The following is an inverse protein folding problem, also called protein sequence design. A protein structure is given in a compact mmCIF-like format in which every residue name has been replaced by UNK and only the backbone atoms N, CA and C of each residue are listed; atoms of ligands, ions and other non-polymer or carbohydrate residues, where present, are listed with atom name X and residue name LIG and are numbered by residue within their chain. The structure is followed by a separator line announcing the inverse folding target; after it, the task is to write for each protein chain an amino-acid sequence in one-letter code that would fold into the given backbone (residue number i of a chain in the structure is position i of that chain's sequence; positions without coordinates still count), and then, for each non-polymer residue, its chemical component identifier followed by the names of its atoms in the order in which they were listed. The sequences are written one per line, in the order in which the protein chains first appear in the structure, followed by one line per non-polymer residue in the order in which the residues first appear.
data_IF_154454164685
#
_entry.id   IF_154454164685
#
_cell.length_a   1.000
_cell.length_b   1.000
_cell.length_c   1.000
_cell.angle_alpha   90.00
_cell.angle_beta   90.00
_cell.angle_gamma   90.00
#
_symmetry.space_group_name_H-M   'P 1'
#
loop_
_entity.id
_entity.type
_entity.pdbx_description
1 polymer ?
#
# COMPACT_ATOMS: atom_id res chain seq x y z
N UNK A 1 -82.12 -4.02 -16.59
CA UNK A 1 -79.99 -4.80 -16.16
C UNK A 1 -80.07 -5.84 -17.13
N UNK A 2 -81.16 -6.71 -17.60
CA UNK A 2 -80.63 -7.91 -18.49
C UNK A 2 -79.95 -7.73 -19.73
N UNK A 3 -80.73 -6.53 -20.29
CA UNK A 3 -79.78 -6.41 -21.77
C UNK A 3 -78.60 -5.92 -21.74
N UNK A 4 -78.29 -4.87 -21.29
CA UNK A 4 -76.52 -4.51 -21.07
C UNK A 4 -75.69 -6.27 -20.74
N UNK A 5 -75.72 -6.72 -20.16
CA UNK A 5 -75.23 -8.12 -20.05
C UNK A 5 -75.24 -9.07 -21.61
N UNK A 6 -76.56 -9.30 -22.17
CA UNK A 6 -76.87 -9.83 -23.23
C UNK A 6 -76.08 -8.64 -24.24
N UNK A 7 -75.92 -7.73 -24.61
CA UNK A 7 -75.50 -6.79 -25.46
C UNK A 7 -73.73 -6.49 -25.46
N UNK A 8 -73.60 -7.05 -24.60
CA UNK A 8 -71.74 -7.52 -24.38
C UNK A 8 -71.98 -8.60 -24.70
N UNK A 9 -72.51 -9.83 -24.49
CA UNK A 9 -72.11 -11.04 -25.33
C UNK A 9 -72.69 -11.38 -26.23
N UNK A 10 -73.05 -10.45 -27.00
CA UNK A 10 -73.47 -10.81 -28.46
C UNK A 10 -71.99 -10.37 -29.07
N UNK A 11 -71.17 -8.74 -28.33
CA UNK A 11 -70.32 -8.15 -28.93
C UNK A 11 -68.98 -9.09 -28.89
N UNK A 12 -69.04 -9.86 -27.87
CA UNK A 12 -68.07 -11.15 -27.14
C UNK A 12 -67.91 -12.22 -27.97
N UNK A 13 -69.21 -12.86 -28.51
CA UNK A 13 -69.19 -14.07 -29.74
C UNK A 13 -68.97 -13.26 -30.67
N UNK A 14 -69.53 -12.37 -31.56
CA UNK A 14 -69.53 -11.59 -32.74
C UNK A 14 -67.76 -10.70 -33.43
N UNK A 15 -66.97 -11.49 -32.64
CA UNK A 15 -65.14 -11.28 -32.63
C UNK A 15 -64.87 -12.19 -33.44
N UNK A 16 -64.61 -12.46 -34.59
CA UNK A 16 -64.17 -14.01 -35.06
C UNK A 16 -62.91 -14.40 -34.72
N UNK A 17 -62.60 -16.04 -34.64
CA UNK A 17 -61.51 -16.57 -34.04
C UNK A 17 -60.09 -16.49 -34.24
N UNK A 18 -60.19 -15.39 -35.25
CA UNK A 18 -58.46 -14.23 -35.68
C UNK A 18 -58.74 -13.31 -34.56
N UNK A 19 -59.80 -12.70 -34.56
CA UNK A 19 -59.58 -11.77 -33.71
C UNK A 19 -59.31 -11.76 -32.29
N UNK A 20 -59.64 -12.72 -31.67
CA UNK A 20 -58.96 -13.30 -30.06
C UNK A 20 -57.75 -13.54 -30.05
N UNK A 21 -56.78 -14.22 -31.05
CA UNK A 21 -55.45 -14.93 -31.77
C UNK A 21 -55.06 -13.49 -31.56
N UNK A 22 -55.22 -12.85 -32.05
CA UNK A 22 -54.66 -11.25 -32.43
C UNK A 22 -54.11 -10.46 -30.76
N UNK A 23 -55.81 -10.62 -29.89
CA UNK A 23 -55.43 -9.86 -28.54
C UNK A 23 -54.92 -10.65 -27.83
N UNK A 24 -54.54 -12.15 -27.82
CA UNK A 24 -54.10 -13.17 -26.99
C UNK A 24 -52.67 -13.25 -27.30
N UNK A 25 -52.24 -12.92 -28.67
CA UNK A 25 -50.59 -12.82 -29.02
C UNK A 25 -50.03 -11.39 -28.66
N UNK A 26 -50.87 -10.10 -28.43
CA UNK A 26 -50.41 -9.25 -28.36
C UNK A 26 -50.74 -9.20 -26.42
N UNK A 27 -51.24 -9.31 -25.91
CA UNK A 27 -51.02 -9.54 -24.56
C UNK A 27 -49.99 -10.65 -24.06
N UNK A 28 -49.76 -11.72 -24.43
CA UNK A 28 -48.76 -12.34 -24.41
C UNK A 28 -47.36 -11.85 -24.56
N UNK A 29 -46.93 -10.98 -25.70
CA UNK A 29 -45.99 -10.37 -25.95
C UNK A 29 -45.66 -9.43 -25.31
N UNK A 30 -46.75 -8.41 -24.48
CA UNK A 30 -46.48 -7.56 -23.65
C UNK A 30 -45.84 -7.89 -22.20
N UNK A 31 -46.48 -9.42 -21.78
CA UNK A 31 -46.13 -10.01 -20.72
C UNK A 31 -45.14 -10.55 -20.89
N UNK A 32 -44.40 -10.80 -22.28
CA UNK A 32 -43.11 -11.23 -22.22
C UNK A 32 -42.04 -10.02 -22.41
N UNK A 33 -42.53 -9.36 -23.17
CA UNK A 33 -41.36 -8.02 -22.93
C UNK A 33 -41.65 -7.43 -21.55
N UNK A 34 -42.00 -7.44 -20.49
CA UNK A 34 -42.18 -6.88 -19.42
C UNK A 34 -41.26 -8.14 -18.62
N UNK A 35 -41.56 -9.54 -18.48
CA UNK A 35 -40.50 -10.55 -18.18
C UNK A 35 -39.24 -10.50 -18.41
N UNK A 36 -39.49 -9.93 -19.63
CA UNK A 36 -37.66 -9.72 -20.17
C UNK A 36 -37.37 -8.53 -19.96
N UNK A 37 -37.94 -7.76 -19.37
CA UNK A 37 -37.09 -6.38 -19.32
C UNK A 37 -36.89 -6.70 -17.12
N UNK A 38 -37.64 -7.38 -16.76
CA UNK A 38 -37.67 -7.88 -15.14
C UNK A 38 -36.16 -8.59 -15.05
N UNK A 39 -36.22 -10.05 -16.13
CA UNK A 39 -34.66 -10.38 -15.98
C UNK A 39 -33.66 -9.68 -16.40
N UNK A 40 -33.90 -8.77 -17.72
CA UNK A 40 -32.28 -7.70 -17.58
C UNK A 40 -32.35 -7.34 -16.59
N UNK A 41 -32.97 -6.71 -16.03
CA UNK A 41 -32.86 -6.04 -14.87
C UNK A 41 -32.33 -6.57 -13.61
N UNK A 42 -32.84 -8.01 -13.37
CA UNK A 42 -32.25 -9.11 -12.33
C UNK A 42 -30.68 -9.39 -12.93
N UNK A 43 -30.36 -9.30 -14.02
CA UNK A 43 -29.03 -10.08 -14.62
C UNK A 43 -28.44 -8.89 -14.55
N UNK A 44 -28.49 -7.71 -14.57
CA UNK A 44 -27.75 -6.50 -14.35
C UNK A 44 -27.56 -6.13 -12.79
N UNK A 45 -28.18 -6.49 -11.82
CA UNK A 45 -28.09 -6.12 -10.43
C UNK A 45 -27.05 -7.77 -10.21
N UNK A 46 -26.96 -8.74 -10.64
CA UNK A 46 -26.32 -9.87 -10.67
C UNK A 46 -24.79 -9.64 -11.22
N UNK A 47 -24.81 -8.96 -12.33
CA UNK A 47 -23.62 -8.77 -12.51
C UNK A 47 -22.93 -7.31 -11.85
N UNK A 48 -23.79 -6.26 -11.47
CA UNK A 48 -23.52 -5.48 -10.54
C UNK A 48 -22.57 -5.97 -9.36
N UNK A 49 -23.36 -6.87 -8.62
CA UNK A 49 -23.28 -7.29 -7.32
C UNK A 49 -21.64 -8.23 -7.57
N UNK A 50 -22.01 -9.08 -8.45
CA UNK A 50 -20.28 -9.98 -8.90
C UNK A 50 -19.36 -9.14 -8.88
N UNK A 51 -19.54 -7.79 -10.28
CA UNK A 51 -17.80 -7.39 -10.13
C UNK A 51 -17.82 -6.09 -8.90
N UNK A 52 -19.00 -5.84 -8.24
CA UNK A 52 -18.35 -5.08 -6.75
C UNK A 52 -17.62 -6.10 -6.10
N UNK A 53 -18.30 -7.68 -5.77
CA UNK A 53 -17.36 -8.36 -4.81
C UNK A 53 -16.14 -9.00 -5.90
N UNK A 54 -15.90 -8.54 -6.99
CA UNK A 54 -14.42 -8.99 -7.84
C UNK A 54 -13.84 -7.86 -7.30
N UNK A 55 -14.24 -6.83 -7.22
CA UNK A 55 -13.37 -5.36 -7.29
C UNK A 55 -13.12 -5.27 -5.52
N UNK A 56 -14.10 -5.65 -4.38
CA UNK A 56 -13.58 -5.76 -3.47
C UNK A 56 -12.40 -6.62 -3.13
N UNK A 57 -12.83 -8.06 -3.68
CA UNK A 57 -11.47 -8.77 -3.25
C UNK A 57 -10.13 -8.72 -4.06
N UNK A 58 -10.12 -7.90 -5.07
CA UNK A 58 -9.10 -7.47 -5.57
C UNK A 58 -8.60 -6.34 -4.20
N UNK A 59 -8.91 -5.33 -4.47
CA UNK A 59 -8.52 -4.49 -3.32
C UNK A 59 -8.04 -4.96 -2.15
N UNK A 60 -9.04 -5.59 -1.49
CA UNK A 60 -8.76 -6.50 -0.14
C UNK A 60 -7.23 -7.28 -0.47
N UNK A 61 -7.11 -8.23 -1.52
CA UNK A 61 -5.17 -9.18 -1.92
C UNK A 61 -4.36 -7.55 -2.20
N UNK A 62 -4.83 -6.67 -2.32
CA UNK A 62 -4.12 -5.28 -2.84
C UNK A 62 -3.58 -5.16 -1.05
N UNK A 63 -4.33 -4.95 -0.56
CA UNK A 63 -4.35 -4.30 1.11
C UNK A 63 -3.55 -5.35 2.56
N UNK A 64 -4.53 -6.37 1.47
CA UNK A 64 -3.22 -7.63 2.56
C UNK A 64 -2.40 -7.43 1.93
N UNK A 65 -1.20 -8.00 0.92
CA UNK A 65 -0.37 -7.74 0.36
C UNK A 65 0.82 -6.57 0.87
N UNK A 66 0.07 -5.27 0.97
CA UNK A 66 0.92 -3.94 1.44
C UNK A 66 0.90 -4.44 2.82
N UNK A 67 0.16 -5.04 3.97
CA UNK A 67 0.47 -5.27 4.99
C UNK A 67 1.52 -6.01 5.52
N UNK A 68 1.19 -6.82 4.50
CA UNK A 68 2.63 -8.25 4.96
C UNK A 68 4.35 -7.62 4.31
N UNK A 69 3.86 -7.06 3.57
CA UNK A 69 5.33 -5.71 3.06
C UNK A 69 5.41 -5.28 3.72
N UNK A 70 4.48 -4.69 4.52
CA UNK A 70 4.77 -3.46 5.88
C UNK A 70 5.43 -3.98 6.56
N UNK A 71 4.92 -4.91 7.09
CA UNK A 71 5.33 -5.93 8.31
C UNK A 71 6.83 -6.71 8.15
N UNK A 72 7.40 -6.97 6.72
CA UNK A 72 8.19 -7.55 6.53
C UNK A 72 9.49 -6.64 6.57
N UNK A 73 9.59 -5.28 5.56
CA UNK A 73 10.25 -4.37 5.79
C UNK A 73 10.42 -3.62 7.16
N UNK A 74 9.55 -3.50 7.82
CA UNK A 74 9.53 -2.75 9.30
C UNK A 74 10.55 -3.96 10.17
N UNK A 75 10.14 -5.18 10.39
CA UNK A 75 10.86 -6.12 10.79
C UNK A 75 12.41 -6.49 10.27
N UNK A 76 12.74 -6.21 9.06
CA UNK A 76 14.42 -6.17 8.74
C UNK A 76 14.65 -4.77 9.05
N UNK A 77 13.81 -3.88 8.59
CA UNK A 77 14.46 -2.42 9.37
C UNK A 77 15.24 -2.28 11.04
N UNK A 78 14.10 -2.87 11.56
CA UNK A 78 14.19 -2.83 13.10
C UNK A 78 15.55 -3.58 13.46
N UNK A 79 15.61 -4.84 12.47
CA UNK A 79 16.66 -6.01 13.14
C UNK A 79 17.78 -5.29 12.56
N UNK A 80 17.95 -5.04 11.38
CA UNK A 80 19.60 -4.53 10.82
C UNK A 80 19.87 -3.00 11.84
N UNK A 81 18.47 -2.09 12.51
CA UNK A 81 19.22 -1.23 13.62
C UNK A 81 19.87 -2.18 14.37
N UNK A 82 19.37 -2.97 14.97
CA UNK A 82 19.71 -3.68 16.22
C UNK A 82 21.38 -4.31 15.94
N UNK A 83 21.46 -5.07 14.74
CA UNK A 83 22.80 -5.29 14.52
C UNK A 83 23.65 -4.26 14.39
N UNK A 84 23.50 -3.16 13.61
CA UNK A 84 24.11 -2.41 13.16
C UNK A 84 25.14 -1.48 14.41
N UNK A 85 23.73 -1.16 15.47
CA UNK A 85 23.91 -0.78 16.73
C UNK A 85 25.17 -1.60 18.00
N UNK A 86 24.60 -3.21 17.54
CA UNK A 86 25.92 -3.77 18.22
C UNK A 86 27.23 -3.94 17.69
N UNK A 87 26.69 -3.80 16.35
CA UNK A 87 28.10 -3.75 15.87
C UNK A 87 29.17 -2.43 16.43
N UNK A 88 28.70 -1.22 16.01
CA UNK A 88 29.16 0.19 17.12
C UNK A 88 29.76 -0.40 17.74
N UNK A 89 28.77 -0.75 18.86
CA UNK A 89 29.63 -1.34 20.04
C UNK A 89 30.32 -1.96 20.27
N UNK A 90 30.79 -2.78 19.32
CA UNK A 90 31.61 -3.72 19.25
C UNK A 90 32.71 -3.32 18.98
N UNK A 91 33.24 -2.07 18.35
CA UNK A 91 33.83 -1.17 17.64
C UNK A 91 34.41 -0.44 18.93
N UNK A 92 33.37 0.10 19.71
CA UNK A 92 33.83 1.19 20.70
C UNK A 92 34.54 0.23 21.78
N UNK A 93 34.28 -0.93 22.12
CA UNK A 93 34.57 -2.25 22.68
C UNK A 93 36.12 -2.11 22.46
N UNK A 94 36.31 -2.64 21.31
CA UNK A 94 37.72 -2.28 20.80
C UNK A 94 38.53 -0.82 21.07
N UNK A 95 37.91 -0.02 20.78
CA UNK A 95 38.73 1.46 20.79
C UNK A 95 39.28 1.37 22.11
N UNK A 96 38.09 1.29 23.24
CA UNK A 96 37.85 1.58 24.24
C UNK A 96 38.78 0.52 25.54
N UNK A 97 39.30 -0.47 24.73
CA UNK A 97 40.22 -1.21 25.29
C UNK A 97 41.55 -0.86 24.82
N UNK A 98 41.87 -0.61 23.70
CA UNK A 98 43.60 0.13 23.18
C UNK A 98 43.51 1.31 24.32
N UNK A 99 42.61 2.33 24.41
CA UNK A 99 42.77 3.32 25.27
C UNK A 99 43.25 2.39 27.13
N UNK A 100 42.17 1.65 27.70
CA UNK A 100 42.56 1.44 28.53
C UNK A 100 44.05 0.80 28.76
N UNK A 101 44.76 -0.21 27.51
CA UNK A 101 45.84 -1.27 27.41
C UNK A 101 46.89 -0.24 27.28
N UNK A 102 46.80 1.09 26.68
CA UNK A 102 47.77 1.60 26.57
C UNK A 102 47.66 3.49 27.08
N UNK A 103 47.97 3.59 28.60
CA UNK A 103 47.79 5.07 29.44
C UNK A 103 48.00 5.77 29.25
N UNK A 104 49.20 6.35 28.60
CA UNK A 104 50.34 6.98 27.70
C UNK A 104 49.67 6.79 26.27
N UNK A 105 48.58 7.55 26.09
CA UNK A 105 47.90 7.80 25.07
C UNK A 105 48.56 8.89 23.88
N UNK A 106 49.55 8.10 23.47
CA UNK A 106 50.08 8.50 22.13
C UNK A 106 49.54 8.25 20.91
N UNK A 107 49.76 9.03 19.61
CA UNK A 107 49.41 9.08 18.36
C UNK A 107 48.91 7.95 17.60
N UNK A 108 49.96 6.68 18.28
CA UNK A 108 49.60 5.32 17.68
C UNK A 108 48.27 4.64 18.07
N UNK A 109 47.84 5.08 19.24
CA UNK A 109 46.66 4.64 19.63
C UNK A 109 45.26 5.12 19.05
N UNK A 110 45.51 6.35 18.54
CA UNK A 110 44.59 6.87 17.56
C UNK A 110 44.72 6.02 16.33
N UNK A 111 45.77 5.73 15.56
CA UNK A 111 46.26 5.12 14.08
C UNK A 111 45.25 3.95 14.35
N UNK A 112 45.38 3.11 15.25
CA UNK A 112 44.67 1.99 15.76
C UNK A 112 43.54 1.60 15.64
N UNK A 113 42.65 2.89 16.29
CA UNK A 113 41.36 3.16 16.30
C UNK A 113 40.46 3.10 15.17
N UNK A 114 41.24 4.79 14.52
CA UNK A 114 41.29 5.20 12.98
C UNK A 114 41.28 3.32 11.98
N UNK A 115 42.13 2.74 11.74
CA UNK A 115 42.42 2.13 11.21
C UNK A 115 41.26 0.77 11.39
N UNK A 116 40.67 0.44 12.54
CA UNK A 116 39.64 -0.18 12.94
C UNK A 116 38.72 0.28 12.55
N UNK A 117 37.91 1.40 12.47
CA UNK A 117 36.92 2.66 12.13
C UNK A 117 37.06 2.42 10.48
N UNK A 118 37.84 2.63 10.09
CA UNK A 118 38.12 2.13 8.55
C UNK A 118 37.60 0.91 7.76
N UNK A 119 38.48 -0.24 8.40
CA UNK A 119 37.80 -1.50 8.55
C UNK A 119 36.53 -1.96 8.26
N UNK A 120 36.05 -1.05 9.68
CA UNK A 120 34.41 -1.16 10.40
C UNK A 120 33.55 -0.74 8.70
N UNK A 121 34.23 0.41 8.67
CA UNK A 121 33.05 1.52 7.84
C UNK A 121 32.84 0.58 6.52
N UNK A 122 34.16 -0.11 5.86
CA UNK A 122 33.82 -1.16 4.97
C UNK A 122 33.28 -1.99 4.68
N UNK A 123 32.99 -2.67 5.61
CA UNK A 123 32.50 -3.90 6.16
C UNK A 123 30.51 -3.33 6.25
N UNK A 124 30.32 -2.50 6.76
CA UNK A 124 28.99 -1.53 7.14
C UNK A 124 28.56 -1.40 6.14
N UNK A 125 29.28 -0.86 4.93
CA UNK A 125 28.80 0.22 4.03
C UNK A 125 27.56 -0.46 3.44
N UNK A 126 27.41 -1.83 3.12
CA UNK A 126 26.32 -2.91 2.38
C UNK A 126 25.49 -3.00 3.38
N UNK A 127 25.13 -2.84 4.71
CA UNK A 127 24.33 -3.17 5.52
C UNK A 127 23.97 -1.78 5.72
N UNK A 128 24.63 -0.57 5.75
CA UNK A 128 23.84 1.39 5.86
C UNK A 128 23.23 1.56 4.46
N UNK A 129 23.57 0.73 3.30
CA UNK A 129 23.13 0.97 2.13
C UNK A 129 21.65 0.11 2.45
N UNK A 130 21.42 -0.97 2.32
CA UNK A 130 20.22 -1.91 2.83
C UNK A 130 19.60 -1.39 4.21
N UNK A 131 20.15 -1.16 5.36
CA UNK A 131 19.38 -0.09 6.06
C UNK A 131 18.34 1.02 5.33
N UNK A 132 19.21 1.67 5.22
CA UNK A 132 18.65 2.85 4.31
C UNK A 132 17.18 2.68 3.28
N UNK A 133 17.89 1.96 2.51
CA UNK A 133 16.86 1.37 1.31
C UNK A 133 15.43 0.48 1.84
N UNK A 134 15.33 0.19 3.05
CA UNK A 134 14.69 -0.41 3.72
C UNK A 134 13.43 0.78 4.29
N UNK A 135 14.35 1.85 4.82
CA UNK A 135 13.35 3.03 5.01
C UNK A 135 12.98 3.86 4.17
N UNK A 136 13.24 3.89 3.01
CA UNK A 136 13.09 4.87 2.28
C UNK A 136 11.40 3.70 2.07
N UNK A 137 11.78 2.70 1.33
CA UNK A 137 10.54 1.57 1.46
C UNK A 137 9.41 1.72 2.27
N UNK A 138 9.55 1.79 3.53
CA UNK A 138 8.95 1.67 4.17
C UNK A 138 8.24 3.64 4.16
N UNK A 139 8.38 4.78 4.23
CA UNK A 139 7.98 5.83 4.08
C UNK A 139 7.47 6.54 2.82
N UNK A 140 7.51 5.72 1.98
CA UNK A 140 6.79 5.62 0.53
C UNK A 140 5.72 4.53 1.43
N UNK A 141 5.32 3.81 1.59
CA UNK A 141 4.19 2.95 2.07
C UNK A 141 3.56 3.61 3.04
N UNK A 142 3.80 4.36 3.91
CA UNK A 142 2.54 5.45 4.86
C UNK A 142 2.19 6.35 4.35
N UNK A 143 0.71 6.81 4.91
CA UNK A 143 0.39 7.56 4.71
C UNK A 143 0.21 8.95 4.94
N UNK A 144 0.89 9.98 5.15
CA UNK A 144 0.80 11.21 5.87
C UNK A 144 -0.25 11.98 6.84
N UNK A 145 -1.69 11.29 6.19
CA UNK A 145 -2.36 11.73 6.81
C UNK A 145 -3.37 11.33 8.10
N UNK A 146 -2.38 10.30 7.97
CA UNK A 146 -2.75 9.36 9.23
C UNK A 146 -1.75 9.62 10.56
N UNK A 147 -2.46 10.13 11.68
CA UNK A 147 -1.72 10.27 13.43
C UNK A 147 -0.87 8.93 13.22
N UNK A 148 -1.22 7.40 13.50
CA UNK A 148 -0.47 6.27 13.49
C UNK A 148 0.65 6.57 12.64
N UNK A 149 0.49 6.91 11.30
CA UNK A 149 1.69 6.79 10.19
C UNK A 149 2.75 7.39 10.38
N UNK A 150 2.04 9.05 10.90
CA UNK A 150 2.87 10.42 11.21
C UNK A 150 4.25 9.25 12.42
N UNK A 151 3.71 8.63 13.82
CA UNK A 151 4.00 8.49 14.89
C UNK A 151 5.27 7.55 14.21
N UNK A 152 4.68 6.36 13.65
CA UNK A 152 5.88 5.33 13.07
C UNK A 152 7.07 6.41 11.95
N UNK A 153 6.64 7.70 11.51
CA UNK A 153 8.11 8.13 10.39
C UNK A 153 8.65 8.95 11.29
N UNK A 154 8.14 9.59 11.98
CA UNK A 154 8.53 10.38 13.34
C UNK A 154 9.72 9.43 14.00
N UNK A 155 9.56 7.83 14.56
CA UNK A 155 9.87 7.12 15.65
C UNK A 155 11.38 6.78 14.59
N UNK A 156 11.02 6.37 13.40
CA UNK A 156 12.32 5.93 12.32
C UNK A 156 13.22 7.37 12.24
N UNK A 157 12.72 8.55 11.83
CA UNK A 157 13.58 9.48 11.79
C UNK A 157 14.57 9.62 12.66
N UNK A 158 13.88 9.98 14.28
CA UNK A 158 14.72 9.57 15.29
C UNK A 158 15.85 8.14 15.78
N UNK A 159 15.04 6.92 15.32
CA UNK A 159 16.43 6.19 14.82
C UNK A 159 17.62 6.58 14.14
N UNK A 160 17.11 7.15 12.83
CA UNK A 160 18.30 7.27 12.13
C UNK A 160 19.69 8.26 12.37
N UNK A 161 18.52 9.59 13.10
CA UNK A 161 19.66 10.32 13.99
C UNK A 161 20.03 10.04 15.31
N UNK A 162 19.68 9.05 15.93
CA UNK A 162 20.52 7.98 17.28
C UNK A 162 21.89 7.08 16.18
N UNK A 163 21.87 6.79 15.18
CA UNK A 163 22.24 5.67 14.77
C UNK A 163 23.68 6.85 13.80
N UNK A 164 23.49 7.61 13.48
CA UNK A 164 24.30 9.03 13.00
C UNK A 164 24.71 9.71 14.05
N UNK A 165 24.32 9.62 15.23
CA UNK A 165 25.13 10.39 16.33
C UNK A 165 26.03 8.91 17.49
N UNK A 166 25.78 8.07 16.49
CA UNK A 166 26.80 6.85 17.05
C UNK A 166 28.20 7.11 16.06
N UNK A 167 27.85 7.00 14.43
CA UNK A 167 28.28 7.24 13.86
C UNK A 167 29.41 9.11 14.07
N UNK A 168 29.13 9.87 14.54
CA UNK A 168 29.68 10.77 14.69
C UNK A 168 30.57 10.75 15.73
N UNK A 169 29.73 10.36 16.95
CA UNK A 169 30.90 10.12 18.00
C UNK A 169 31.91 8.63 17.68
N UNK A 170 31.75 8.10 17.04
CA UNK A 170 33.02 7.73 17.03
C UNK A 170 34.10 8.50 15.91
N UNK A 171 33.64 9.33 14.95
CA UNK A 171 34.91 10.41 14.50
C UNK A 171 35.07 10.98 15.75
N UNK A 172 34.68 11.57 16.61
CA UNK A 172 35.03 12.33 18.00
C UNK A 172 35.91 11.72 18.34
N UNK A 173 36.08 9.85 18.36
CA UNK A 173 36.90 9.68 19.73
C UNK A 173 36.15 8.39 20.50
N UNK A 174 34.98 9.67 20.45
CA UNK A 174 34.07 9.10 22.05
C UNK A 174 33.80 7.80 22.22
N UNK A 175 34.24 6.98 22.86
CA UNK A 175 33.60 5.60 22.94
C UNK A 175 32.60 5.21 23.98
N UNK A 176 32.43 5.91 25.16
CA UNK A 176 31.39 5.85 25.66
C UNK A 176 29.79 6.39 25.74
N UNK A 177 29.09 5.58 24.90
CA UNK A 177 27.99 6.11 24.31
C UNK A 177 27.02 5.00 24.98
N UNK A 178 26.79 4.98 25.78
CA UNK A 178 25.49 4.15 27.00
C UNK A 178 24.47 4.45 26.92
N UNK A 179 24.43 6.19 26.87
CA UNK A 179 23.30 6.52 26.79
C UNK A 179 21.77 6.75 25.38
N UNK A 180 23.65 6.96 24.14
CA UNK A 180 22.81 6.63 22.82
C UNK A 180 22.70 4.90 22.61
N UNK A 181 22.89 3.94 23.05
CA UNK A 181 22.10 2.58 23.01
C UNK A 181 21.12 2.07 23.80
N UNK A 182 20.98 2.55 24.49
CA UNK A 182 19.47 2.86 25.72
C UNK A 182 18.66 4.11 24.87
N UNK A 183 18.40 5.04 24.03
CA UNK A 183 17.68 5.31 23.10
C UNK A 183 17.81 4.74 21.98
N UNK A 184 18.46 4.35 21.44
CA UNK A 184 18.45 3.20 19.91
C UNK A 184 17.30 2.26 20.72
N UNK A 185 17.90 1.28 21.82
CA UNK A 185 16.29 0.61 22.12
C UNK A 185 15.09 0.82 22.60
N UNK A 186 15.01 1.92 23.40
CA UNK A 186 13.95 2.70 23.05
C UNK A 186 12.87 3.40 22.06
N UNK A 187 13.61 3.91 20.90
CA UNK A 187 13.18 3.84 19.77
C UNK A 187 12.24 2.89 18.94
N UNK A 188 13.61 1.96 18.92
CA UNK A 188 12.71 0.32 18.36
C UNK A 188 12.21 -0.12 18.94
N UNK A 189 11.30 0.00 19.81
CA UNK A 189 10.66 -0.51 20.84
C UNK A 189 8.99 0.13 20.30
N UNK A 190 9.52 1.83 20.49
CA UNK A 190 8.17 2.43 19.69
C UNK A 190 8.05 2.60 18.66
N UNK A 191 9.12 2.22 17.39
CA UNK A 191 8.76 1.59 16.32
C UNK A 191 8.12 0.69 16.19
N UNK A 192 9.00 -0.52 16.99
CA UNK A 192 7.82 -1.82 17.05
C UNK A 192 6.51 -1.33 17.02
N UNK A 193 5.74 -0.86 18.28
CA UNK A 193 4.72 -0.40 18.77
C UNK A 193 3.84 0.21 17.65
N UNK A 194 4.21 1.48 17.28
CA UNK A 194 3.51 2.39 16.28
C UNK A 194 3.37 0.84 14.93
N UNK A 195 4.34 0.34 14.39
CA UNK A 195 3.87 -0.65 13.59
C UNK A 195 2.79 -1.80 13.74
N UNK A 196 2.97 -1.93 15.18
CA UNK A 196 1.71 -3.08 15.07
C UNK A 196 0.18 -2.11 15.53
N UNK A 197 0.27 -1.08 15.63
CA UNK A 197 -0.72 0.07 15.98
C UNK A 197 -1.38 0.27 14.52
N UNK A 198 -0.14 0.36 13.62
CA UNK A 198 -1.01 0.58 11.96
C UNK A 198 -1.63 -0.79 11.78
N UNK A 199 -0.77 -2.03 11.99
CA UNK A 199 -1.17 -3.49 11.23
C UNK A 199 -2.40 -3.71 11.50
N UNK A 200 -2.90 -3.36 12.76
CA UNK A 200 -4.13 -3.64 13.96
C UNK A 200 -5.32 -2.83 13.19
N UNK A 201 -4.80 -1.98 12.86
CA UNK A 201 -5.93 -0.86 12.50
C UNK A 201 -6.51 -1.07 10.87
N UNK A 202 -5.69 -1.66 10.02
CA UNK A 202 -5.62 -1.65 8.76
C UNK A 202 -5.98 -3.24 8.56
N UNK A 203 -5.64 -4.06 9.40
CA UNK A 203 -6.17 -5.50 9.33
C UNK A 203 -7.76 -5.04 10.02
N UNK A 204 -8.01 -4.06 10.66
CA UNK A 204 -9.50 -3.67 11.09
C UNK A 204 -9.94 -3.84 9.62
N UNK A 205 -9.58 -2.40 9.08
CA UNK A 205 -10.10 -1.97 7.53
C UNK A 205 -10.81 -3.36 6.56
N UNK A 206 -9.44 -4.22 6.42
CA UNK A 206 -9.23 -4.99 5.46
C UNK A 206 -10.82 -6.27 6.07
N UNK A 207 -11.05 -6.54 7.38
CA UNK A 207 -12.20 -7.23 7.75
C UNK A 207 -13.12 -6.19 7.41
N UNK A 208 -13.65 -5.25 7.34
CA UNK A 208 -15.15 -4.53 6.95
C UNK A 208 -15.28 -4.36 5.46
N UNK A 209 -13.90 -4.05 4.92
CA UNK A 209 -14.04 -4.46 3.51
C UNK A 209 -14.64 -5.39 2.74
N UNK A 210 -14.00 -6.73 3.43
CA UNK A 210 -14.38 -8.05 3.08
C UNK A 210 -15.96 -8.52 3.54
N UNK A 211 -16.41 -8.38 4.56
CA UNK A 211 -17.72 -8.41 5.08
C UNK A 211 -18.82 -7.50 4.33
N UNK A 212 -18.03 -5.90 4.19
CA UNK A 212 -19.53 -5.41 2.81
C UNK A 212 -18.78 -4.69 2.00
N UNK A 213 -19.28 -5.07 0.90
CA UNK A 213 -18.28 -4.95 -0.57
C UNK A 213 -19.20 -3.59 -1.14
N UNK A 214 -20.55 -3.78 -0.68
CA UNK A 214 -21.40 -3.09 -1.53
C UNK A 214 -21.33 -1.31 -0.88
N UNK A 215 -20.94 -1.45 0.65
CA UNK A 215 -20.10 0.43 1.22
C UNK A 215 -19.02 0.45 0.23
N UNK A 216 -17.67 -0.02 0.27
CA UNK A 216 -16.79 -0.06 -0.67
C UNK A 216 -17.18 0.31 -1.77
N UNK A 217 -17.97 -0.05 -2.51
CA UNK A 217 -18.50 0.55 -3.95
C UNK A 217 -18.45 1.85 -3.88
N UNK A 218 -19.87 2.18 -2.99
CA UNK A 218 -20.21 3.30 -2.75
C UNK A 218 -19.26 4.21 -2.60
N UNK A 219 -18.63 3.99 -1.04
CA UNK A 219 -17.49 4.97 -0.95
C UNK A 219 -16.56 5.21 -1.99
N UNK A 220 -16.14 4.32 -2.88
CA UNK A 220 -15.52 4.88 -4.01
C UNK A 220 -16.04 5.59 -4.78
N UNK A 221 -17.40 5.52 -5.63
CA UNK A 221 -18.66 5.87 -6.08
C UNK A 221 -18.62 7.40 -5.53
N UNK A 222 -18.78 7.44 -4.61
CA UNK A 222 -19.17 8.80 -3.83
C UNK A 222 -17.58 10.19 -4.02
N UNK A 223 -16.31 9.66 -3.53
CA UNK A 223 -15.37 10.02 -3.49
C UNK A 223 -14.87 10.82 -4.99
N UNK A 224 -15.00 9.82 -5.91
CA UNK A 224 -15.08 10.42 -7.79
C UNK A 224 -15.66 11.42 -7.96
N UNK A 225 -17.31 11.36 -7.22
CA UNK A 225 -18.06 12.56 -8.00
C UNK A 225 -17.57 13.72 -6.73
N UNK A 226 -16.72 13.55 -5.50
CA UNK A 226 -16.45 15.01 -4.37
C UNK A 226 -15.04 15.60 -5.53
N UNK A 227 -13.89 14.14 -5.90
CA UNK A 227 -12.86 14.98 -6.82
C UNK A 227 -13.44 15.69 -8.05
N UNK A 228 -14.70 15.30 -8.83
CA UNK A 228 -15.05 15.95 -10.14
C UNK A 228 -15.60 17.39 -9.69
N UNK A 229 -16.34 17.39 -8.96
CA UNK A 229 -17.04 18.67 -8.69
C UNK A 229 -16.16 19.51 -7.63
N UNK A 230 -14.87 19.25 -6.93
CA UNK A 230 -13.59 20.11 -6.96
C UNK A 230 -13.02 21.09 -7.85
N UNK A 231 -12.93 19.89 -8.44
CA UNK A 231 -11.76 20.21 -10.22
C UNK A 231 -12.74 20.52 -11.25
N UNK A 232 -13.92 21.30 -10.88
CA UNK A 232 -14.59 22.02 -12.12
C UNK A 232 -13.77 23.06 -12.73
N UNK A 233 -12.43 22.84 -12.50
CA UNK A 233 -11.61 24.29 -13.39
C UNK A 233 -10.44 23.81 -14.39
N UNK A 234 -10.18 22.54 -14.37
CA UNK A 234 -9.43 21.72 -15.21
C UNK A 234 -9.93 20.97 -16.25
N UNK A 235 -10.46 21.71 -17.22
CA UNK A 235 -11.47 20.73 -18.93
C UNK A 235 -9.76 19.50 -19.36
N UNK A 236 -10.81 18.48 -19.52
CA UNK A 236 -10.13 17.75 -20.39
C UNK A 236 -8.88 18.25 -21.59
N UNK A 237 -7.77 17.80 -21.18
CA UNK A 237 -6.99 17.52 -21.84
C UNK A 237 -6.38 16.14 -22.30
N UNK A 238 -7.02 16.06 -23.76
CA UNK A 238 -6.53 14.98 -24.53
C UNK A 238 -5.14 14.36 -24.27
N UNK A 239 -5.29 13.10 -24.36
CA UNK A 239 -3.58 12.35 -24.42
C UNK A 239 -2.36 12.95 -24.66
N UNK A 240 -1.61 13.39 -24.29
CA UNK A 240 -0.62 13.91 -24.94
C UNK A 240 -0.22 12.85 -25.89
N UNK A 241 0.14 12.93 -27.07
CA UNK A 241 0.69 11.23 -27.97
C UNK A 241 2.06 10.91 -27.50
N UNK A 242 2.37 9.90 -27.44
CA UNK A 242 3.08 8.74 -27.21
C UNK A 242 4.67 9.87 -28.11
N UNK A 243 5.00 9.83 -27.58
CA UNK A 243 6.68 10.81 -28.35
C UNK A 243 7.56 9.52 -28.69
N UNK A 244 7.34 9.84 -30.04
CA UNK A 244 8.32 8.76 -30.45
C UNK A 244 9.41 9.29 -31.28
N UNK A 245 10.26 9.26 -30.20
CA UNK A 245 11.55 10.22 -30.36
C UNK A 245 12.09 9.06 -28.87
N UNK A 246 12.22 7.80 -28.65
CA UNK A 246 12.93 7.38 -28.00
C UNK A 246 13.52 5.47 -28.49
N UNK A 247 12.96 5.22 -29.97
CA UNK A 247 13.29 4.15 -30.44
C UNK A 247 14.57 4.20 -31.49
N UNK A 248 15.46 5.12 -30.96
CA UNK A 248 16.76 5.45 -31.08
C UNK A 248 17.95 5.03 -30.51
N UNK A 249 18.47 3.71 -29.51
CA UNK A 249 19.29 3.33 -28.90
C UNK A 249 19.06 2.57 -27.92
N UNK A 250 19.34 0.93 -29.30
CA UNK A 250 19.58 0.17 -28.50
C UNK A 250 20.97 -0.65 -29.41
N UNK A 251 21.86 -0.89 -28.65
CA UNK A 251 23.43 -1.19 -29.05
C UNK A 251 22.94 -2.83 -29.48
N UNK A 252 22.99 -3.03 -30.74
CA UNK A 252 23.38 -4.38 -31.22
C UNK A 252 24.37 -5.25 -30.61
N UNK A 253 24.04 -6.81 -30.07
CA UNK A 253 25.28 -7.50 -29.74
C UNK A 253 25.99 -8.05 -30.47
N UNK A 254 27.18 -7.66 -30.26
CA UNK A 254 28.48 -7.86 -31.16
C UNK A 254 28.02 -9.63 -31.33
N UNK A 255 28.33 -10.21 -32.55
CA UNK A 255 28.61 -11.59 -33.10
C UNK A 255 30.15 -12.11 -32.95
N UNK A 256 29.83 -13.39 -32.38
CA UNK A 256 31.40 -14.07 -32.10
C UNK A 256 32.17 -13.79 -33.34
N UNK A 257 33.41 -13.77 -32.99
CA UNK A 257 34.36 -14.50 -34.64
C UNK A 257 34.53 -15.88 -34.57
N UNK A 258 34.47 -16.57 -35.51
CA UNK A 258 35.08 -17.47 -35.67
C UNK A 258 36.54 -17.11 -36.20
#
# INVERSE_FOLDING_TARGET
MNNFFMDCWQVIVGIPVAGWAVIGSLLAALIAALVSLWNTRRSLDVQCLSNARSASTFIAEKRQKWIDDLRNDASRYMSLSLETAEAWKQLYWKCGKEYDDHPNHGPEVLNVCESFRIHFLGENAARDSEHHQLYMRIILRLNNEEEAHQKLMASLDELRVHMADLAMAALRGTYSNQDLFKSIAVTLDLTAENTKIILKEEWQRLKREIADPNRLMREILSDDRNKTTADGGRLLTTAPGVATSLAKEIPVPLKPKS
#
